data_IF_452548495442
#
_entry.id   IF_452548495442
#
_cell.length_a   1.000
_cell.length_b   1.000
_cell.length_c   1.000
_cell.angle_alpha   90.00
_cell.angle_beta   90.00
_cell.angle_gamma   90.00
#
_symmetry.space_group_name_H-M   'P 1'
#
loop_
_entity.id
_entity.type
_entity.pdbx_description
1 polymer ?
#
# COMPACT_ATOMS: atom_id res chain seq x y z
N UNK A 1 -6.63 9.58 -0.07
CA UNK A 1 -6.00 8.65 0.51
C UNK A 1 -4.89 8.42 1.44
N UNK A 2 -5.65 7.40 2.53
CA UNK A 2 -4.43 7.11 3.31
C UNK A 2 -2.35 6.98 3.09
N UNK A 3 -2.06 7.47 3.15
CA UNK A 3 -0.64 6.75 2.73
C UNK A 3 -0.58 5.62 3.56
N UNK A 4 -0.70 4.62 3.97
CA UNK A 4 -0.53 3.65 4.98
C UNK A 4 -1.21 2.90 4.24
N UNK A 5 -2.45 2.97 3.67
CA UNK A 5 -3.49 1.99 2.92
C UNK A 5 -2.62 1.62 1.18
N UNK A 6 -2.18 2.81 0.42
CA UNK A 6 -1.53 2.22 -0.41
C UNK A 6 -0.18 2.08 -0.51
N UNK A 7 0.33 2.48 0.97
CA UNK A 7 1.93 1.67 0.80
C UNK A 7 1.51 0.03 1.34
N UNK A 8 0.70 -0.40 1.71
CA UNK A 8 0.62 -1.79 2.38
C UNK A 8 -0.10 -2.48 1.04
N UNK A 9 -0.74 -1.82 0.50
CA UNK A 9 -1.33 -2.45 -0.90
C UNK A 9 -0.16 -2.94 -1.97
N UNK A 10 0.15 -1.30 -2.26
CA UNK A 10 1.68 -1.58 -2.93
C UNK A 10 2.87 -3.04 -2.62
N UNK A 11 3.24 -3.20 -1.09
CA UNK A 11 3.83 -4.15 -0.96
C UNK A 11 3.35 -5.41 -0.75
N UNK A 12 2.02 -5.44 -0.55
CA UNK A 12 1.18 -6.66 -0.98
C UNK A 12 1.27 -6.88 -2.38
N UNK A 13 1.03 -5.96 -3.38
CA UNK A 13 1.22 -6.44 -4.75
C UNK A 13 3.00 -6.71 -5.37
N UNK A 14 3.53 -5.82 -4.37
CA UNK A 14 5.03 -6.43 -4.77
C UNK A 14 5.95 -7.38 -4.37
N UNK A 15 5.04 -8.26 -2.89
CA UNK A 15 5.71 -9.55 -2.72
C UNK A 15 4.69 -10.30 -3.21
N UNK A 16 3.44 -10.24 -4.14
CA UNK A 16 2.44 -11.68 -4.64
C UNK A 16 4.01 -11.44 -6.48
N UNK A 17 4.39 -10.53 -6.74
CA UNK A 17 5.63 -10.67 -7.79
C UNK A 17 7.24 -11.60 -7.33
N UNK A 18 7.04 -11.43 -6.50
CA UNK A 18 8.31 -12.28 -5.86
C UNK A 18 8.15 -13.58 -5.52
N UNK A 19 6.64 -14.04 -5.27
CA UNK A 19 6.76 -15.35 -5.12
C UNK A 19 6.21 -16.28 -6.34
N UNK A 20 6.49 -15.75 -7.77
CA UNK A 20 6.75 -16.18 -8.96
C UNK A 20 8.40 -16.31 -9.40
N UNK A 21 9.18 -15.38 -8.82
CA UNK A 21 10.58 -15.73 -9.03
C UNK A 21 11.65 -16.23 -8.10
N UNK A 22 13.11 -16.81 -8.26
CA UNK A 22 13.91 -17.09 -7.53
C UNK A 22 13.88 -16.57 -6.37
N UNK A 23 13.35 -15.40 -6.06
CA UNK A 23 13.88 -14.37 -4.81
C UNK A 23 12.64 -15.44 -3.12
N UNK A 24 12.09 -16.35 -3.12
CA UNK A 24 11.17 -16.86 -2.72
C UNK A 24 12.40 -16.71 -0.79
N UNK A 25 12.26 -15.94 -0.44
CA UNK A 25 12.94 -15.36 0.81
C UNK A 25 13.18 -14.25 1.51
N UNK A 26 13.39 -13.39 0.14
CA UNK A 26 13.20 -12.21 1.14
C UNK A 26 12.52 -11.59 2.00
N UNK A 27 13.03 -9.85 2.58
CA UNK A 27 12.69 -9.79 3.76
C UNK A 27 11.10 -9.03 3.02
N UNK A 28 11.10 -8.60 1.94
CA UNK A 28 9.69 -8.12 1.39
C UNK A 28 8.85 -9.45 1.46
N UNK A 29 9.38 -10.69 0.86
CA UNK A 29 8.14 -11.72 0.70
C UNK A 29 7.57 -12.12 2.34
N UNK A 30 8.48 -12.13 3.14
CA UNK A 30 7.96 -12.32 4.44
C UNK A 30 7.23 -11.13 4.64
N UNK A 31 7.50 -10.08 5.11
CA UNK A 31 6.34 -8.84 4.97
C UNK A 31 4.96 -8.69 4.52
N UNK A 32 4.88 -9.43 3.22
CA UNK A 32 3.84 -9.42 2.20
C UNK A 32 2.92 -10.61 3.15
N UNK A 33 3.63 -11.69 3.55
CA UNK A 33 2.74 -12.89 4.00
C UNK A 33 2.16 -12.99 5.49
N UNK A 34 3.06 -11.65 6.23
CA UNK A 34 2.44 -11.20 7.35
C UNK A 34 0.98 -10.15 6.97
N UNK A 35 1.50 -9.41 6.32
CA UNK A 35 0.16 -8.48 5.82
C UNK A 35 -0.82 -8.74 5.39
N UNK A 36 -0.59 -9.94 4.66
CA UNK A 36 -1.74 -10.96 3.69
C UNK A 36 -2.40 -11.36 5.00
N UNK A 37 -1.89 -12.17 6.22
CA UNK A 37 -2.32 -12.80 7.29
C UNK A 37 -3.16 -11.72 8.28
N UNK A 38 -2.97 -10.84 8.17
CA UNK A 38 -3.52 -9.51 8.90
C UNK A 38 -4.70 -9.37 8.46
N UNK A 39 -4.72 -8.64 6.70
CA UNK A 39 -5.34 -8.23 6.08
C UNK A 39 -6.52 -8.78 5.75
N UNK A 40 -5.97 -10.27 5.87
CA UNK A 40 -6.99 -12.22 5.03
C UNK A 40 -7.86 -12.25 6.52
N UNK A 41 -7.15 -12.19 7.39
CA UNK A 41 -8.10 -12.45 9.03
C UNK A 41 -9.19 -10.99 8.87
N UNK A 42 -8.87 -9.68 8.87
CA UNK A 42 -9.62 -8.48 8.77
C UNK A 42 -11.06 -8.66 7.79
N UNK A 43 -10.82 -9.00 6.83
CA UNK A 43 -11.52 -9.38 5.46
C UNK A 43 -12.37 -10.48 5.26
N UNK A 44 -11.80 -11.45 6.27
CA UNK A 44 -12.80 -12.57 6.32
C UNK A 44 -13.94 -12.40 6.62
N UNK A 45 -14.59 -11.27 7.08
CA UNK A 45 -16.18 -10.22 7.18
C UNK A 45 -16.79 -10.01 5.62
N UNK A 46 -15.81 -9.77 4.61
CA UNK A 46 -15.62 -9.09 3.39
C UNK A 46 -15.74 -9.43 1.97
N UNK A 47 -16.24 -9.84 1.36
CA UNK A 47 -16.03 -10.45 0.26
C UNK A 47 -15.88 -9.94 -0.80
N UNK A 48 -16.01 -8.53 -1.04
CA UNK A 48 -15.58 -7.60 -1.92
C UNK A 48 -13.91 -7.63 -1.37
N UNK A 49 -13.92 -6.99 -0.41
CA UNK A 49 -12.50 -6.83 0.22
C UNK A 49 -11.60 -7.82 0.04
N UNK A 50 -12.33 -9.08 0.04
CA UNK A 50 -11.48 -9.89 -0.27
C UNK A 50 -10.68 -10.43 -1.20
N UNK A 51 -11.53 -10.01 -2.29
CA UNK A 51 -11.70 -9.97 -3.78
C UNK A 51 -10.28 -9.09 -4.34
N UNK A 52 -10.62 -8.10 -3.90
CA UNK A 52 -9.47 -6.84 -4.06
C UNK A 52 -8.38 -7.26 -3.95
N UNK A 53 -8.17 -7.54 -2.85
CA UNK A 53 -7.00 -8.49 -2.22
C UNK A 53 -6.67 -9.36 -2.82
N UNK A 54 -7.02 -10.27 -3.54
CA UNK A 54 -6.75 -11.25 -4.62
C UNK A 54 -6.86 -10.88 -6.05
N UNK A 55 -7.14 -10.20 -6.48
CA UNK A 55 -7.09 -9.60 -7.83
C UNK A 55 -6.02 -8.46 -7.70
N UNK A 56 -5.36 -7.92 -6.89
CA UNK A 56 -4.27 -6.99 -6.80
C UNK A 56 -2.95 -7.83 -6.45
N UNK A 57 -3.01 -9.11 -6.16
CA UNK A 57 -2.48 -10.46 -6.42
C UNK A 57 -2.20 -10.67 -7.33
N UNK A 58 -2.80 -10.83 -8.05
CA UNK A 58 -2.61 -11.38 -9.40
C UNK A 58 -2.38 -10.85 -10.61
N UNK A 59 -3.00 -9.57 -10.43
CA UNK A 59 -2.39 -8.41 -11.54
C UNK A 59 -1.94 -7.22 -10.45
N UNK A 60 -0.62 -7.56 -9.85
CA UNK A 60 0.26 -6.39 -9.23
C UNK A 60 1.17 -5.21 -9.89
N UNK A 61 0.67 -5.43 -11.25
CA UNK A 61 0.76 -4.44 -12.34
C UNK A 61 -0.35 -3.14 -12.60
N UNK A 62 -1.50 -4.04 -12.21
CA UNK A 62 -2.47 -3.12 -12.34
C UNK A 62 -3.13 -2.13 -11.43
N UNK A 63 -2.82 -0.78 -11.76
CA UNK A 63 -2.96 0.52 -10.74
C UNK A 63 -4.33 0.35 -10.55
N UNK A 64 -5.22 -0.24 -11.08
CA UNK A 64 -6.90 0.15 -10.83
C UNK A 64 -7.09 -0.60 -9.23
N UNK A 65 -6.27 -2.29 -9.81
CA UNK A 65 -6.31 -3.30 -8.30
C UNK A 65 -6.07 -2.96 -7.22
N UNK A 66 -4.55 -2.42 -7.19
CA UNK A 66 -4.01 -1.74 -6.57
C UNK A 66 -4.90 -0.54 -5.71
N UNK A 67 -5.34 0.16 -6.65
CA UNK A 67 -6.45 1.26 -5.63
C UNK A 67 -7.70 0.58 -5.23
N UNK A 68 -8.40 -0.39 -5.62
CA UNK A 68 -9.45 -0.77 -5.36
C UNK A 68 -9.01 -1.50 -3.99
N UNK A 69 -7.94 -2.16 -3.68
CA UNK A 69 -7.35 -2.96 -2.56
C UNK A 69 -7.09 -1.87 -1.45
N UNK A 70 -6.40 -0.55 -1.79
CA UNK A 70 -6.21 0.64 -0.88
C UNK A 70 -7.27 1.17 -0.32
N UNK A 71 -8.21 1.34 -1.13
CA UNK A 71 -9.88 2.15 -0.64
C UNK A 71 -10.43 1.10 -0.22
N UNK A 72 -10.34 -0.31 0.12
CA UNK A 72 -11.22 -1.57 0.99
C UNK A 72 -10.20 -0.84 2.53
N UNK A 73 -8.45 -0.86 2.48
CA UNK A 73 -7.49 -1.19 3.29
C UNK A 73 -8.19 0.41 4.42
N UNK A 74 -8.13 0.85 3.29
CA UNK A 74 -8.55 2.90 3.75
C UNK A 74 -9.65 2.74 4.95
N UNK A 75 -10.68 1.89 4.46
CA UNK A 75 -11.83 2.34 4.55
C UNK A 75 -11.57 1.40 6.27
N UNK A 76 -11.31 0.43 6.47
CA UNK A 76 -10.77 -0.41 7.65
C UNK A 76 -9.92 0.52 8.63
N UNK A 77 -8.84 0.77 8.15
CA UNK A 77 -7.66 1.92 9.04
C UNK A 77 -8.70 3.00 9.69
N UNK A 78 -9.40 3.80 9.18
CA UNK A 78 -10.52 4.65 9.74
C UNK A 78 -11.35 4.21 10.72
N UNK A 79 -11.95 2.49 10.81
CA UNK A 79 -12.94 2.21 11.49
C UNK A 79 -12.22 1.31 12.32
N UNK A 80 -10.96 1.22 12.46
CA UNK A 80 -10.31 0.30 13.32
C UNK A 80 -9.13 0.92 13.75
N UNK A 81 -8.83 1.19 14.43
CA UNK A 81 -7.44 2.07 14.98
C UNK A 81 -6.64 0.83 15.38
N UNK A 82 -7.12 -0.32 16.53
CA UNK A 82 -6.15 -1.09 16.50
C UNK A 82 -5.60 -2.13 15.12
N UNK A 83 -6.23 -1.95 14.53
CA UNK A 83 -6.23 -3.08 12.83
C UNK A 83 -5.06 -1.75 12.23
N UNK A 84 -5.29 -0.38 12.53
CA UNK A 84 -4.24 0.26 11.81
C UNK A 84 -2.54 0.60 12.56
N UNK A 85 -2.80 0.44 13.58
CA UNK A 85 -1.57 0.11 14.47
C UNK A 85 -0.76 -0.88 14.39
N UNK A 86 -1.60 -2.18 14.68
CA UNK A 86 -0.99 -3.71 13.82
C UNK A 86 -0.20 -3.88 12.44
N UNK A 87 -1.14 -3.13 11.74
CA UNK A 87 -0.69 -2.87 10.28
C UNK A 87 1.12 -1.76 10.00
N UNK A 88 0.68 -0.62 10.88
CA UNK A 88 2.15 0.28 10.94
C UNK A 88 3.05 -0.67 11.40
N UNK A 89 2.83 -1.23 12.62
CA UNK A 89 4.16 -1.96 13.39
C UNK A 89 4.83 -3.20 12.47
N UNK A 90 3.76 -3.27 11.58
CA UNK A 90 4.61 -4.47 10.88
C UNK A 90 5.45 -3.81 9.61
N UNK A 91 4.86 -2.52 9.51
CA UNK A 91 5.63 -1.98 8.29
C UNK A 91 6.69 -1.71 8.83
N UNK A 92 6.54 -0.87 10.07
CA UNK A 92 7.69 -0.07 11.01
C UNK A 92 9.15 -1.36 11.14
N UNK A 93 8.61 -2.39 11.93
CA UNK A 93 9.10 -3.55 12.00
C UNK A 93 10.37 -4.11 11.32
N UNK A 94 9.45 -4.29 9.69
CA UNK A 94 10.32 -4.36 8.96
C UNK A 94 10.97 -3.81 8.14
N UNK A 95 10.76 -2.22 8.24
CA UNK A 95 11.61 -1.19 7.46
C UNK A 95 13.09 -1.13 8.54
N UNK A 96 12.91 -1.61 9.59
CA UNK A 96 14.05 -1.48 11.11
C UNK A 96 15.36 -2.15 10.27
N UNK A 97 15.04 -3.70 9.72
CA UNK A 97 15.48 -4.97 9.71
C UNK A 97 15.98 -4.84 8.39
N UNK A 98 15.92 -4.29 7.51
CA UNK A 98 15.86 -4.30 6.02
C UNK A 98 15.75 -3.37 5.41
N UNK A 99 17.13 -2.28 4.58
CA UNK A 99 17.04 -0.92 4.23
C UNK A 99 16.30 -1.34 2.67
N UNK A 100 16.03 -2.47 1.57
CA UNK A 100 15.68 -2.91 0.75
C UNK A 100 13.98 -2.45 1.27
N UNK A 101 13.11 -3.11 2.28
CA UNK A 101 11.97 -2.34 2.48
C UNK A 101 11.55 -1.24 3.06
N UNK A 102 12.84 -0.07 3.51
CA UNK A 102 13.01 0.93 3.60
C UNK A 102 12.80 2.06 2.35
N UNK A 103 13.50 1.92 1.39
CA UNK A 103 13.10 2.22 0.31
C UNK A 103 12.01 2.48 -0.38
N UNK A 104 11.09 1.21 -0.06
CA UNK A 104 9.39 1.05 -0.75
C UNK A 104 8.96 1.77 0.18
N UNK A 105 9.00 1.34 1.25
CA UNK A 105 8.14 2.44 1.98
C UNK A 105 8.31 4.22 2.12
N UNK A 106 9.69 4.82 2.19
CA UNK A 106 9.85 5.71 2.22
C UNK A 106 9.39 6.14 0.24
N UNK A 107 9.75 5.66 -0.78
CA UNK A 107 9.07 5.86 -2.26
C UNK A 107 7.93 5.92 -2.63
N UNK A 108 7.08 5.05 -1.69
CA UNK A 108 5.66 5.13 -1.51
C UNK A 108 5.14 6.25 -0.27
N UNK A 109 5.80 6.42 -0.01
CA UNK A 109 5.14 7.87 1.17
C UNK A 109 5.26 9.27 0.57
N UNK A 110 6.77 9.37 -0.66
CA UNK A 110 7.23 10.50 -1.27
C UNK A 110 5.71 10.51 -2.30
N UNK A 111 5.81 9.72 -2.74
CA UNK A 111 4.84 9.38 -4.30
C UNK A 111 3.20 9.53 -3.60
N UNK A 112 3.03 8.96 -2.06
CA UNK A 112 1.37 9.53 -1.80
C UNK A 112 1.41 11.18 -1.27
N UNK A 113 2.29 11.77 -0.99
CA UNK A 113 2.40 13.32 -0.94
C UNK A 113 2.41 14.04 -1.84
N UNK A 114 3.10 13.44 -3.62
CA UNK A 114 2.76 14.18 -4.59
C UNK A 114 1.33 13.82 -5.23
N UNK A 115 0.24 13.11 -4.47
CA UNK A 115 -1.26 12.99 -4.92
C UNK A 115 -2.01 14.45 -4.45
N UNK A 116 -1.46 15.18 -3.29
CA UNK A 116 -1.74 16.70 -3.76
C UNK A 116 -1.10 18.29 -4.11
N UNK A 117 -0.46 17.83 -4.84
CA UNK A 117 0.32 19.45 -5.56
C UNK A 117 -0.33 18.97 -7.16
N UNK A 118 -1.76 19.61 -7.13
CA UNK A 118 -2.86 19.76 -7.92
C UNK A 118 -3.64 20.83 -7.39
N UNK A 119 -2.72 21.70 -6.95
CA UNK A 119 -2.95 23.07 -6.36
C UNK A 119 -2.94 23.81 -7.44
N UNK A 120 -3.77 23.94 -8.13
CA UNK A 120 -3.04 24.99 -9.41
C UNK A 120 -3.03 26.48 -8.83
N UNK A 121 -1.92 26.85 -7.91
CA UNK A 121 -1.79 28.29 -7.82
C UNK A 121 -1.95 28.96 -9.03
N UNK A 122 -2.32 29.61 -9.19
CA UNK A 122 -2.77 30.60 -10.32
C UNK A 122 -1.66 31.65 -10.07
N UNK A 123 -0.49 31.65 -10.71
CA UNK A 123 0.63 32.21 -10.35
C UNK A 123 -0.20 33.54 -11.50
N UNK A 124 -0.34 34.82 -11.16
CA UNK A 124 -0.58 35.84 -11.51
C UNK A 124 0.43 36.06 -12.51
N UNK A 125 0.71 36.65 -14.02
CA UNK A 125 1.00 37.44 -14.85
C UNK A 125 0.33 38.19 -15.91
N UNK A 126 0.38 39.75 -15.01
CA UNK A 126 -0.24 40.73 -16.33
C UNK A 126 0.57 40.47 -17.48
N UNK A 127 -0.17 40.49 -18.44
CA UNK A 127 0.27 41.15 -20.02
C UNK A 127 -0.94 41.75 -20.87
N UNK A 128 -0.36 43.48 -20.71
CA UNK A 128 -1.45 44.08 -21.42
C UNK A 128 -0.65 43.96 -23.00
N UNK A 129 -1.52 44.01 -23.95
CA UNK A 129 -1.60 45.21 -25.41
C UNK A 129 -2.81 45.50 -26.07
#
# INVERSE_FOLDING_TARGET
MEPLAWTIAVLLAKGAVEHTGALAGGAIYNLAGRLIALVGKRFTGDPDASQALDSARRHPEDSREVTTLASHLERYLRSDGEFAKALQDVVDDASKDDPETQRVVMTVQDNASIGKVGNFRTVNGDVSF
#
